data_IF_457381180697
#
_entry.id   IF_457381180697
#
_cell.length_a   1.000
_cell.length_b   1.000
_cell.length_c   1.000
_cell.angle_alpha   90.00
_cell.angle_beta   90.00
_cell.angle_gamma   90.00
#
_symmetry.space_group_name_H-M   'P 1'
#
loop_
_entity.id
_entity.type
_entity.pdbx_description
1 polymer ?
#
# COMPACT_ATOMS: atom_id res chain seq x y z
N UNK A 1 -35.47 5.07 22.98
CA UNK A 1 -34.06 4.71 23.31
C UNK A 1 -33.59 5.97 22.26
N UNK A 2 -32.94 6.91 22.22
CA UNK A 2 -32.18 7.61 21.05
C UNK A 2 -31.13 6.92 20.52
N UNK A 3 -30.78 6.57 19.53
CA UNK A 3 -29.05 6.25 19.20
C UNK A 3 -28.30 6.60 19.13
N UNK A 4 -27.56 6.90 19.65
CA UNK A 4 -26.03 7.16 19.61
C UNK A 4 -25.53 7.39 18.53
N UNK A 5 -25.34 8.18 17.79
CA UNK A 5 -25.07 8.56 16.24
C UNK A 5 -23.16 8.55 16.40
N UNK A 6 -22.92 7.59 15.62
CA UNK A 6 -21.31 7.49 15.83
C UNK A 6 -20.58 7.92 14.49
N UNK A 7 -19.96 8.79 14.21
CA UNK A 7 -19.31 9.04 13.33
C UNK A 7 -17.96 8.78 13.08
N UNK A 8 -17.32 8.21 12.12
CA UNK A 8 -16.07 7.62 11.55
C UNK A 8 -15.48 7.89 10.29
N UNK A 9 -14.04 7.54 10.87
CA UNK A 9 -12.99 8.13 9.41
C UNK A 9 -12.47 7.00 8.65
N UNK A 10 -12.35 7.73 7.27
CA UNK A 10 -11.64 6.88 6.26
C UNK A 10 -10.38 7.42 5.55
N UNK A 11 -9.42 6.85 5.82
CA UNK A 11 -8.20 7.64 5.17
C UNK A 11 -7.71 6.97 3.65
N UNK A 12 -7.85 7.42 2.59
CA UNK A 12 -6.90 6.49 1.61
C UNK A 12 -5.63 7.60 1.23
N UNK A 13 -4.93 6.80 0.64
CA UNK A 13 -3.44 7.45 -0.16
C UNK A 13 -3.45 6.90 -1.14
N UNK A 14 -2.79 7.48 -2.63
CA UNK A 14 -2.91 6.56 -3.53
C UNK A 14 -1.54 7.43 -4.19
N UNK A 15 -0.50 6.80 -4.82
CA UNK A 15 0.63 6.59 -5.38
C UNK A 15 0.35 6.49 -7.06
N UNK A 16 0.62 7.59 -8.07
CA UNK A 16 0.41 7.15 -9.34
C UNK A 16 1.64 7.69 -9.55
N UNK A 17 2.40 6.23 -10.61
CA UNK A 17 3.41 6.37 -11.24
C UNK A 17 3.05 6.67 -13.13
N UNK A 18 3.54 7.57 -13.53
CA UNK A 18 3.51 8.31 -15.22
C UNK A 18 4.87 7.53 -15.73
N UNK A 19 4.67 6.34 -16.69
CA UNK A 19 6.00 6.06 -17.09
C UNK A 19 5.62 6.85 -18.84
N UNK A 20 6.83 7.71 -19.17
CA UNK A 20 6.33 8.18 -20.33
C UNK A 20 7.72 7.42 -21.42
N UNK A 21 6.62 6.86 -22.72
CA UNK A 21 7.38 6.30 -23.61
C UNK A 21 8.79 6.77 -23.83
N UNK A 22 8.99 7.93 -23.76
CA UNK A 22 10.16 8.42 -24.33
C UNK A 22 11.24 8.66 -23.26
N UNK A 23 12.64 7.95 -23.82
CA UNK A 23 13.59 7.66 -23.15
C UNK A 23 13.85 7.61 -21.37
N UNK A 24 12.66 6.33 -21.17
CA UNK A 24 12.22 5.82 -19.66
C UNK A 24 12.29 7.23 -18.41
N UNK A 25 11.71 7.99 -18.98
CA UNK A 25 11.19 8.78 -18.38
C UNK A 25 9.85 8.48 -17.33
N UNK A 26 9.81 9.04 -16.03
CA UNK A 26 8.34 9.05 -15.16
C UNK A 26 8.41 10.19 -14.38
N UNK A 27 6.91 10.05 -14.05
CA UNK A 27 6.64 11.10 -12.88
C UNK A 27 5.43 10.78 -11.72
N UNK A 28 5.92 10.86 -10.69
CA UNK A 28 4.85 10.22 -9.53
C UNK A 28 4.08 11.00 -9.44
N UNK A 29 2.92 10.90 -8.68
CA UNK A 29 1.98 11.85 -7.73
C UNK A 29 1.19 10.80 -6.59
N UNK A 30 1.70 11.92 -5.34
CA UNK A 30 0.90 11.21 -4.36
C UNK A 30 -0.80 12.27 -4.21
N UNK A 31 -1.94 11.18 -3.98
CA UNK A 31 -3.12 11.71 -3.34
C UNK A 31 -3.44 11.35 -2.62
N UNK A 32 -3.79 12.16 -1.47
CA UNK A 32 -4.58 11.43 0.05
C UNK A 32 -5.75 12.09 0.29
N UNK A 33 -6.65 11.52 0.39
CA UNK A 33 -8.03 12.08 0.51
C UNK A 33 -8.22 11.37 2.60
N UNK A 34 -9.29 12.20 2.66
CA UNK A 34 -10.42 11.62 4.29
C UNK A 34 -11.60 11.73 4.19
N UNK A 35 -12.75 10.64 4.38
CA UNK A 35 -14.10 11.10 4.33
C UNK A 35 -14.72 10.85 5.76
N UNK A 36 -15.66 10.94 6.16
CA UNK A 36 -16.21 10.97 7.32
C UNK A 36 -17.57 10.16 7.07
N UNK A 37 -18.30 9.23 8.02
CA UNK A 37 -19.42 8.29 7.29
C UNK A 37 -20.35 8.26 9.11
N UNK A 38 -21.30 8.01 9.30
CA UNK A 38 -22.14 7.74 10.36
C UNK A 38 -22.78 6.17 10.00
N UNK A 39 -23.23 5.68 11.24
CA UNK A 39 -23.59 4.26 11.35
C UNK A 39 -25.24 4.55 11.04
N UNK A 40 -25.86 5.70 11.21
CA UNK A 40 -27.27 6.01 10.23
C UNK A 40 -27.69 5.48 9.33
N UNK A 41 -26.51 5.47 8.77
CA UNK A 41 -26.86 5.34 7.17
C UNK A 41 -26.15 3.73 6.81
N UNK A 42 -26.61 2.64 6.78
CA UNK A 42 -25.69 1.50 6.61
C UNK A 42 -24.67 1.73 4.82
N UNK A 43 -25.49 2.18 4.31
CA UNK A 43 -24.67 2.63 3.02
C UNK A 43 -23.28 3.47 2.88
N UNK A 44 -23.30 4.57 4.03
CA UNK A 44 -22.16 5.42 4.17
C UNK A 44 -21.12 5.60 4.29
N UNK A 45 -20.62 4.23 5.15
CA UNK A 45 -19.62 3.60 4.88
C UNK A 45 -18.73 3.37 3.57
N UNK A 46 -19.55 2.53 2.74
CA UNK A 46 -19.37 2.52 1.15
C UNK A 46 -19.32 3.80 0.85
N UNK A 47 -20.00 4.94 0.82
CA UNK A 47 -19.98 5.63 -0.38
C UNK A 47 -18.78 6.65 0.36
N UNK A 48 -18.42 6.43 1.42
CA UNK A 48 -17.40 7.72 2.11
C UNK A 48 -16.07 6.45 1.24
N UNK A 49 -16.12 5.08 1.58
CA UNK A 49 -14.64 4.47 0.62
C UNK A 49 -14.93 4.89 -0.72
N UNK A 50 -15.51 4.53 -0.82
CA UNK A 50 -15.69 4.79 -2.70
C UNK A 50 -15.46 6.20 -3.40
N UNK A 51 -15.41 7.31 -2.31
CA UNK A 51 -15.63 8.77 -2.37
C UNK A 51 -14.13 9.03 -2.42
N UNK A 52 -13.57 8.18 -1.09
CA UNK A 52 -12.09 8.27 -0.51
C UNK A 52 -11.20 8.04 -1.76
N UNK A 53 -11.54 6.98 -2.15
CA UNK A 53 -10.67 6.04 -3.14
C UNK A 53 -10.38 6.95 -4.31
N UNK A 54 -11.25 7.31 -4.70
CA UNK A 54 -11.66 7.57 -5.80
C UNK A 54 -11.11 9.33 -6.09
N UNK A 55 -11.17 10.02 -5.28
CA UNK A 55 -10.74 11.39 -4.93
C UNK A 55 -8.71 11.30 -4.46
N UNK A 56 -8.44 10.75 -3.70
CA UNK A 56 -7.60 10.04 -3.72
C UNK A 56 -6.45 9.42 -5.35
N UNK A 57 -7.08 9.04 -6.04
CA UNK A 57 -6.63 8.57 -7.23
C UNK A 57 -6.55 10.05 -8.04
N UNK A 58 -7.67 10.47 -7.97
CA UNK A 58 -7.95 11.81 -9.12
C UNK A 58 -6.70 12.45 -8.78
N UNK A 59 -6.17 12.94 -7.32
CA UNK A 59 -5.42 14.15 -7.22
C UNK A 59 -4.10 13.50 -7.30
N UNK A 60 -4.00 11.93 -7.11
CA UNK A 60 -2.48 11.52 -7.43
C UNK A 60 -2.51 11.34 -8.97
N UNK A 61 -3.19 11.15 -9.77
CA UNK A 61 -3.34 11.27 -11.06
C UNK A 61 -2.82 12.78 -11.70
N UNK A 62 -3.33 14.07 -10.90
CA UNK A 62 -3.19 15.33 -11.16
C UNK A 62 -1.77 15.62 -10.83
N UNK A 63 -1.30 15.19 -9.64
CA UNK A 63 0.06 15.52 -9.25
C UNK A 63 1.19 14.79 -9.65
N UNK A 64 0.87 13.69 -10.55
CA UNK A 64 2.09 13.36 -11.00
C UNK A 64 1.91 14.30 -12.44
N UNK A 65 0.80 14.89 -13.10
CA UNK A 65 0.84 15.22 -14.20
C UNK A 65 1.22 16.41 -14.11
N UNK A 66 0.79 17.22 -13.34
CA UNK A 66 1.44 18.32 -13.04
C UNK A 66 3.04 18.65 -13.05
N UNK A 67 4.30 17.29 -13.68
CA UNK A 67 5.05 17.30 -13.69
C UNK A 67 5.77 17.76 -14.80
N UNK A 68 4.69 16.71 -15.51
CA UNK A 68 4.90 16.95 -16.87
C UNK A 68 4.95 18.12 -17.86
N UNK A 69 6.14 18.60 -18.75
CA UNK A 69 5.93 19.85 -19.29
C UNK A 69 6.06 19.06 -20.82
N UNK A 70 5.42 19.76 -21.61
CA UNK A 70 5.28 19.62 -23.18
C UNK A 70 5.36 20.97 -23.81
N UNK A 71 7.04 20.52 -24.67
CA UNK A 71 8.10 21.57 -25.10
C UNK A 71 7.66 21.57 -26.73
N UNK A 72 6.65 22.62 -27.23
CA UNK A 72 5.99 22.39 -28.79
C UNK A 72 7.56 23.74 -29.72
N UNK A 73 7.93 22.45 -30.44
CA UNK A 73 8.52 23.98 -31.44
C UNK A 73 8.10 24.54 -32.69
N UNK A 74 8.38 25.50 -33.30
CA UNK A 74 7.80 26.04 -34.10
C UNK A 74 7.64 25.33 -35.53
N UNK A 75 8.25 24.01 -35.57
CA UNK A 75 8.89 23.67 -36.86
C UNK A 75 7.53 22.25 -36.35
N UNK A 76 6.36 21.90 -35.39
CA UNK A 76 5.52 21.20 -35.12
C UNK A 76 5.62 19.99 -34.33
N UNK A 77 7.34 20.03 -33.78
CA UNK A 77 7.96 18.86 -33.03
C UNK A 77 7.06 18.87 -31.94
N UNK A 78 7.41 17.88 -30.87
CA UNK A 78 6.41 18.03 -29.65
C UNK A 78 7.64 17.21 -28.82
N UNK A 79 8.32 17.61 -27.71
CA UNK A 79 9.03 16.85 -26.72
C UNK A 79 8.13 16.72 -25.56
N UNK A 80 8.28 15.67 -24.73
CA UNK A 80 7.88 15.54 -23.74
C UNK A 80 8.76 15.33 -22.16
N UNK A 81 9.10 16.14 -21.46
CA UNK A 81 10.25 16.33 -20.49
C UNK A 81 9.27 16.34 -19.38
N UNK A 82 10.06 16.33 -18.05
CA UNK A 82 9.48 15.97 -16.55
C UNK A 82 10.17 17.10 -15.80
N UNK A 83 9.58 17.95 -15.03
CA UNK A 83 10.01 18.71 -13.94
C UNK A 83 10.84 18.16 -12.78
N UNK A 84 11.90 18.23 -12.52
CA UNK A 84 12.68 17.41 -12.00
C UNK A 84 12.88 18.64 -10.51
N UNK A 85 12.36 19.64 -10.86
CA UNK A 85 12.61 20.54 -9.61
C UNK A 85 11.68 20.44 -8.62
N UNK A 86 10.57 19.80 -8.69
CA UNK A 86 9.69 19.31 -7.65
C UNK A 86 10.35 17.60 -7.15
N UNK A 87 9.82 18.11 -5.44
CA UNK A 87 10.73 16.89 -4.88
C UNK A 87 9.83 15.41 -5.73
N UNK A 88 10.33 14.16 -5.51
CA UNK A 88 9.94 13.20 -6.12
C UNK A 88 9.57 12.57 -4.90
N UNK A 89 8.46 11.72 -4.80
CA UNK A 89 8.41 10.95 -3.34
C UNK A 89 8.95 9.68 -3.25
N UNK A 90 10.27 9.98 -2.75
CA UNK A 90 11.24 9.06 -1.96
C UNK A 90 10.89 8.40 -0.82
N UNK A 91 9.47 8.57 -0.77
CA UNK A 91 8.69 8.55 0.45
C UNK A 91 7.62 7.28 0.72
N UNK A 92 7.45 6.34 -0.04
CA UNK A 92 6.02 5.20 -0.28
C UNK A 92 6.56 4.37 0.87
N UNK A 93 7.62 4.40 1.27
CA UNK A 93 7.80 3.19 2.91
C UNK A 93 7.84 4.17 3.63
N UNK A 94 8.17 5.39 4.37
CA UNK A 94 7.89 6.48 4.94
C UNK A 94 6.62 6.56 5.79
N UNK A 95 5.67 6.77 4.27
CA UNK A 95 4.27 7.28 4.83
C UNK A 95 3.61 5.65 5.40
N UNK A 96 3.98 5.00 4.32
CA UNK A 96 3.29 3.51 5.13
C UNK A 96 3.71 2.87 6.32
N UNK A 97 4.76 3.41 7.34
CA UNK A 97 5.85 2.60 8.27
C UNK A 97 5.12 3.02 10.05
N UNK A 98 3.91 4.14 9.60
CA UNK A 98 3.42 4.08 11.47
C UNK A 98 2.71 3.21 12.13
N UNK A 99 1.63 2.86 11.50
CA UNK A 99 0.74 1.67 12.16
C UNK A 99 0.26 0.32 11.65
N UNK A 100 0.26 0.40 10.21
CA UNK A 100 -0.86 -0.62 9.63
C UNK A 100 0.01 -1.75 8.57
N UNK A 101 1.59 -1.45 9.06
CA UNK A 101 2.29 -3.10 7.65
C UNK A 101 2.24 -3.65 8.27
N UNK A 102 2.47 -5.18 7.99
CA UNK A 102 2.65 -6.31 9.19
C UNK A 102 4.70 -6.32 7.87
N UNK A 103 5.34 -5.52 9.21
CA UNK A 103 6.91 -5.98 8.67
C UNK A 103 6.82 -7.74 9.27
N UNK A 104 7.24 -8.27 7.45
CA UNK A 104 8.09 -9.58 7.48
C UNK A 104 9.70 -9.02 7.92
N UNK A 105 10.01 -9.54 8.53
CA UNK A 105 11.45 -9.82 8.92
C UNK A 105 12.10 -10.68 7.56
N UNK A 106 12.78 -9.60 6.77
CA UNK A 106 13.59 -10.85 5.83
C UNK A 106 14.42 -11.35 6.40
N UNK A 107 14.67 -12.62 6.27
CA UNK A 107 15.58 -13.73 6.35
C UNK A 107 16.96 -12.98 5.57
N UNK A 108 17.65 -13.06 6.61
CA UNK A 108 19.58 -12.48 5.62
C UNK A 108 19.85 -14.05 4.65
N UNK A 109 19.32 -13.83 3.30
CA UNK A 109 19.69 -14.94 2.00
C UNK A 109 21.12 -15.41 2.23
N UNK A 110 22.28 -14.79 2.85
CA UNK A 110 23.09 -14.76 2.59
C UNK A 110 23.74 -15.92 3.43
N UNK A 111 22.57 -16.38 4.86
CA UNK A 111 22.98 -17.86 5.88
C UNK A 111 22.39 -18.87 4.68
N UNK A 112 22.12 -18.97 3.55
CA UNK A 112 21.91 -19.67 2.53
C UNK A 112 22.72 -19.84 1.53
N UNK A 113 24.13 -19.92 2.06
CA UNK A 113 25.14 -20.69 1.45
C UNK A 113 25.01 -22.36 1.40
N UNK A 114 24.49 -22.65 0.23
CA UNK A 114 24.20 -24.00 0.46
C UNK A 114 25.87 -24.30 -0.23
N UNK A 115 26.16 -25.01 0.62
CA UNK A 115 27.75 -25.28 0.29
C UNK A 115 27.25 -26.91 -0.02
N UNK A 116 27.14 -27.87 -1.34
CA UNK A 116 26.53 -28.43 -1.82
C UNK A 116 27.61 -30.05 -1.18
N UNK A 117 26.38 -30.39 -0.04
CA UNK A 117 26.75 -31.49 0.35
C UNK A 117 25.52 -32.15 1.36
N UNK A 118 24.71 -33.02 0.52
CA UNK A 118 23.75 -34.07 1.21
C UNK A 118 22.78 -33.65 2.40
N UNK A 119 22.11 -32.57 2.04
CA UNK A 119 20.81 -32.03 3.01
C UNK A 119 19.93 -33.42 2.78
N UNK A 120 19.92 -34.75 3.29
CA UNK A 120 18.77 -35.39 3.51
C UNK A 120 17.55 -34.52 4.59
N UNK A 121 16.13 -34.46 3.88
CA UNK A 121 15.01 -33.72 4.50
C UNK A 121 15.05 -34.64 5.62
N UNK A 122 15.29 -34.66 6.48
CA UNK A 122 15.02 -34.94 7.75
C UNK A 122 13.53 -34.57 8.15
N UNK A 123 12.84 -35.65 7.75
CA UNK A 123 11.18 -35.83 8.43
C UNK A 123 11.49 -35.07 9.91
N UNK A 124 10.76 -34.12 9.88
CA UNK A 124 11.02 -33.80 11.39
C UNK A 124 9.66 -34.77 11.79
N UNK A 125 9.90 -35.34 13.24
CA UNK A 125 8.85 -36.36 13.89
C UNK A 125 7.86 -35.18 13.71
N UNK A 126 6.89 -35.82 13.33
CA UNK A 126 5.16 -35.35 13.74
C UNK A 126 5.17 -35.50 14.72
N UNK A 127 5.41 -34.54 16.00
CA UNK A 127 5.13 -34.07 17.27
C UNK A 127 4.30 -33.68 16.93
N UNK A 128 2.83 -34.50 17.59
CA UNK A 128 1.60 -34.44 17.11
C UNK A 128 0.98 -32.97 17.42
N UNK A 129 1.09 -32.40 16.17
CA UNK A 129 0.15 -31.15 16.35
C UNK A 129 -1.12 -30.92 16.90
N UNK A 130 -2.09 -31.89 16.41
CA UNK A 130 -3.00 -31.95 17.22
C UNK A 130 -3.09 -32.14 18.60
N UNK A 131 -1.82 -32.51 19.26
CA UNK A 131 -2.01 -32.22 20.87
C UNK A 131 -1.46 -31.22 21.08
N UNK A 132 -0.76 -30.66 20.45
CA UNK A 132 -0.44 -29.09 21.02
C UNK A 132 -1.39 -27.92 20.76
N UNK A 133 -2.50 -28.49 20.09
CA UNK A 133 -3.52 -27.66 19.06
C UNK A 133 -4.73 -27.86 20.31
N UNK A 134 -4.89 -29.42 20.45
CA UNK A 134 -5.29 -29.44 21.83
C UNK A 134 -5.13 -29.25 23.50
N UNK A 135 -4.36 -28.74 23.43
CA UNK A 135 -3.83 -28.19 24.90
C UNK A 135 -4.01 -26.44 24.99
N UNK A 136 -3.98 -25.96 24.08
CA UNK A 136 -4.15 -24.83 23.82
C UNK A 136 -5.90 -24.65 23.66
N UNK A 137 -6.51 -25.29 22.98
CA UNK A 137 -7.69 -25.33 23.07
C UNK A 137 -8.04 -25.46 24.67
N UNK A 138 -7.52 -26.47 25.12
CA UNK A 138 -8.26 -26.32 26.77
C UNK A 138 -8.03 -25.41 27.60
N UNK A 139 -6.94 -24.86 27.77
CA UNK A 139 -6.16 -23.31 27.92
C UNK A 139 -7.39 -22.29 27.82
N UNK A 140 -8.33 -22.34 27.03
CA UNK A 140 -9.21 -21.14 26.61
C UNK A 140 -9.95 -21.58 27.11
N UNK A 141 -10.67 -22.89 27.38
CA UNK A 141 -12.13 -22.75 28.24
C UNK A 141 -11.71 -23.10 29.77
N UNK A 142 -10.91 -22.68 30.45
CA UNK A 142 -10.75 -22.71 31.89
C UNK A 142 -11.22 -20.90 32.64
N UNK A 143 -11.27 -20.24 31.79
CA UNK A 143 -11.80 -18.66 32.16
C UNK A 143 -13.17 -18.45 31.75
#
# INVERSE_FOLDING_TARGET
MLHEEHTYKVREVCVVRLDLKTDGLHAEGLGAWEEIYCTNDPTSRGKAVCKCKKLAYQRAVENAFSKVIIVVLSNGKVAVEVDTTQPELLLTEKVLDDENVLKINEIDTDTLMFEDDDVTLSEVPEEDIDAANLHILHELEEV
#
